data_IF_354466745771
#
_entry.id   IF_354466745771
#
_cell.length_a   1.000
_cell.length_b   1.000
_cell.length_c   1.000
_cell.angle_alpha   90.00
_cell.angle_beta   90.00
_cell.angle_gamma   90.00
#
_symmetry.space_group_name_H-M   'P 1'
#
loop_
_entity.id
_entity.type
_entity.pdbx_description
1 polymer ?
#
# COMPACT_ATOMS: atom_id res chain seq x y z
N UNK A 1 -2.36 -3.99 -23.02
CA UNK A 1 -0.48 -3.43 -23.29
C UNK A 1 -0.55 -1.90 -22.36
N UNK A 2 0.44 -1.68 -22.09
CA UNK A 2 0.75 -0.08 -21.41
C UNK A 2 1.29 0.25 -23.03
N UNK A 3 0.81 1.45 -23.23
CA UNK A 3 1.38 1.60 -24.59
C UNK A 3 1.69 3.43 -24.85
N UNK A 4 2.11 3.56 -23.88
CA UNK A 4 2.03 5.23 -23.53
C UNK A 4 4.03 4.99 -23.20
N UNK A 5 4.90 5.93 -24.48
CA UNK A 5 6.09 5.80 -23.86
C UNK A 5 6.57 6.13 -22.57
N UNK A 6 7.71 5.54 -21.79
CA UNK A 6 8.20 6.04 -20.55
C UNK A 6 7.53 5.42 -19.19
N UNK A 7 6.24 5.66 -19.55
CA UNK A 7 4.99 4.60 -18.59
C UNK A 7 5.25 3.18 -18.38
N UNK A 8 5.42 3.09 -16.98
CA UNK A 8 5.99 1.66 -16.68
C UNK A 8 5.05 1.31 -15.35
N UNK A 9 4.69 2.10 -14.99
CA UNK A 9 3.59 1.85 -13.95
C UNK A 9 2.15 2.36 -14.00
N UNK A 10 0.81 1.98 -13.77
CA UNK A 10 -0.35 2.83 -13.61
C UNK A 10 -1.16 2.52 -12.09
N UNK A 11 -1.50 3.56 -11.66
CA UNK A 11 -1.89 3.06 -10.49
C UNK A 11 -3.64 3.74 -11.08
N UNK A 12 -4.43 2.96 -10.50
CA UNK A 12 -5.92 3.22 -10.78
C UNK A 12 -6.54 3.65 -9.40
N UNK A 13 -7.39 5.36 -9.30
CA UNK A 13 -7.79 5.88 -8.29
C UNK A 13 -9.45 5.84 -8.38
N UNK A 14 -10.09 6.33 -7.81
CA UNK A 14 -11.69 6.18 -8.03
C UNK A 14 -11.92 6.80 -6.57
N UNK A 15 -13.16 7.54 -6.60
CA UNK A 15 -13.67 8.27 -5.32
C UNK A 15 -14.86 6.60 -3.97
N UNK A 16 -14.63 6.40 -3.27
CA UNK A 16 -15.36 5.80 -2.32
C UNK A 16 -16.13 6.45 -1.12
N UNK A 17 -17.62 6.24 -1.76
CA UNK A 17 -18.01 6.73 -1.02
C UNK A 17 -18.90 5.24 0.06
N UNK A 18 -18.65 5.98 1.27
CA UNK A 18 -19.31 4.82 2.55
C UNK A 18 -20.46 5.31 2.62
N UNK A 19 -21.44 4.27 3.23
CA UNK A 19 -22.61 4.82 3.99
C UNK A 19 -22.25 4.66 5.69
N UNK A 20 -22.63 5.80 6.22
CA UNK A 20 -22.02 5.63 7.94
C UNK A 20 -23.20 5.98 8.34
N UNK A 21 -24.43 5.18 9.03
CA UNK A 21 -25.35 5.17 9.75
C UNK A 21 -26.33 6.45 8.99
N UNK A 22 -26.50 6.20 7.23
CA UNK A 22 -27.58 6.95 6.95
C UNK A 22 -27.02 8.51 6.48
N UNK A 23 -26.23 8.82 6.66
CA UNK A 23 -25.09 9.68 5.73
C UNK A 23 -23.97 9.13 4.71
N UNK A 24 -23.93 9.57 3.43
CA UNK A 24 -22.58 9.36 2.85
C UNK A 24 -21.47 9.94 2.80
N UNK A 25 -20.14 9.60 3.75
CA UNK A 25 -18.82 10.30 3.69
C UNK A 25 -18.32 9.63 2.93
N UNK A 26 -17.98 10.87 2.19
CA UNK A 26 -17.74 10.28 0.52
C UNK A 26 -16.14 10.09 0.29
N UNK A 27 -15.42 10.04 2.05
CA UNK A 27 -13.62 9.69 2.34
C UNK A 27 -13.94 8.41 3.37
N UNK A 28 -14.97 8.25 3.75
CA UNK A 28 -14.40 6.53 4.78
C UNK A 28 -13.88 5.64 4.08
N UNK A 29 -13.95 5.32 3.32
CA UNK A 29 -12.81 4.12 2.47
C UNK A 29 -10.83 4.21 2.27
N UNK A 30 -10.33 3.93 2.53
CA UNK A 30 -9.46 3.82 2.35
C UNK A 30 -8.36 4.73 3.63
N UNK A 31 -8.58 4.40 4.88
CA UNK A 31 -8.14 4.83 6.19
C UNK A 31 -7.12 4.78 6.38
N UNK A 32 -6.28 3.54 5.94
CA UNK A 32 -4.78 2.75 5.91
C UNK A 32 -4.36 3.62 4.87
N UNK A 33 -4.70 4.21 3.70
CA UNK A 33 -4.43 5.37 2.75
C UNK A 33 -4.00 6.43 3.00
N UNK A 34 -5.04 7.40 3.50
CA UNK A 34 -5.43 8.51 4.59
C UNK A 34 -4.53 8.40 5.70
N UNK A 35 -4.79 7.59 6.23
CA UNK A 35 -3.76 7.93 8.03
C UNK A 35 -2.37 7.23 8.08
N UNK A 36 -2.53 6.56 7.16
CA UNK A 36 -0.85 5.91 7.24
C UNK A 36 -0.09 6.56 5.76
N UNK A 37 -0.22 5.32 5.09
CA UNK A 37 0.49 5.93 3.58
C UNK A 37 0.96 7.26 3.02
N UNK A 38 -0.39 7.73 2.61
CA UNK A 38 0.10 9.26 2.17
C UNK A 38 0.74 10.32 3.04
N UNK A 39 0.51 9.98 4.36
CA UNK A 39 1.33 10.58 6.00
C UNK A 39 2.64 9.89 5.56
N UNK A 40 2.78 8.96 5.68
CA UNK A 40 4.30 8.56 5.71
C UNK A 40 5.20 9.05 4.41
N UNK A 41 4.78 8.97 3.20
CA UNK A 41 5.02 9.04 1.97
C UNK A 41 5.14 10.97 2.10
N UNK A 42 4.39 11.53 2.59
CA UNK A 42 4.38 12.99 2.41
C UNK A 42 5.78 13.42 3.51
N UNK A 43 5.83 12.35 4.65
CA UNK A 43 7.19 12.86 5.37
C UNK A 43 8.15 12.15 4.90
N UNK A 44 8.46 11.24 3.76
CA UNK A 44 10.00 9.93 4.02
C UNK A 44 9.99 10.03 2.19
N UNK A 45 9.26 9.81 1.35
CA UNK A 45 9.00 10.29 -0.50
C UNK A 45 7.96 11.43 -0.40
N UNK A 46 7.87 12.76 -0.54
CA UNK A 46 7.36 13.75 -0.82
C UNK A 46 6.94 13.94 -1.85
N UNK A 47 7.58 13.54 -3.37
CA UNK A 47 7.49 13.40 -4.49
C UNK A 47 6.17 12.58 -4.53
N UNK A 48 6.02 11.66 -4.02
CA UNK A 48 4.88 10.32 -4.43
C UNK A 48 3.35 10.92 -3.69
N UNK A 49 3.54 12.02 -2.85
CA UNK A 49 2.34 13.12 -2.58
C UNK A 49 1.22 13.24 -3.74
N UNK A 50 1.56 13.48 -4.22
CA UNK A 50 0.84 13.30 -5.69
C UNK A 50 -0.21 11.89 -6.25
N UNK A 51 0.24 10.39 -5.47
CA UNK A 51 -0.81 9.64 -5.90
C UNK A 51 -1.75 9.41 -4.74
N UNK A 52 -3.08 9.31 -5.48
CA UNK A 52 -4.12 9.42 -4.96
C UNK A 52 -4.47 8.49 -3.83
N UNK A 53 -4.47 6.76 -4.98
CA UNK A 53 -4.55 5.52 -4.12
C UNK A 53 -3.55 4.77 -4.25
N UNK A 54 -2.06 5.00 -3.56
CA UNK A 54 -0.85 4.13 -3.52
C UNK A 54 -0.95 3.05 -3.12
N UNK A 55 -1.97 2.62 -2.17
CA UNK A 55 -2.28 1.05 -1.36
C UNK A 55 -3.51 0.59 -2.46
N UNK A 56 -3.69 1.31 -3.85
CA UNK A 56 -4.91 0.76 -4.97
C UNK A 56 -4.35 -0.67 -5.26
N UNK A 57 -4.94 -1.21 -5.29
CA UNK A 57 -4.94 -2.88 -5.63
C UNK A 57 -5.01 -3.10 -7.11
N UNK A 58 -5.84 -1.90 -7.86
CA UNK A 58 -5.86 -1.78 -9.49
C UNK A 58 -4.38 -1.02 -9.66
N UNK A 59 -3.98 -2.43 -10.64
CA UNK A 59 -2.66 -1.48 -11.64
C UNK A 59 -2.22 -2.30 -12.58
N UNK A 60 -1.67 -1.42 -13.54
CA UNK A 60 -1.07 -2.42 -14.70
C UNK A 60 0.86 -1.71 -14.20
N UNK A 61 1.26 -3.32 -14.52
CA UNK A 61 3.06 -2.78 -14.73
C UNK A 61 3.45 -3.27 -16.07
N UNK A 62 4.72 -2.72 -16.81
CA UNK A 62 5.30 -4.17 -17.74
C UNK A 62 6.01 -5.07 -16.98
N UNK A 63 6.06 -5.85 -17.90
CA UNK A 63 6.96 -7.14 -16.97
C UNK A 63 8.43 -7.04 -17.23
N UNK A 64 9.01 -6.20 -17.67
CA UNK A 64 10.40 -5.19 -17.22
C UNK A 64 10.42 -4.98 -16.00
N UNK A 65 9.28 -3.72 -15.80
CA UNK A 65 9.28 -3.09 -14.55
C UNK A 65 8.97 -4.72 -13.33
N UNK A 66 7.99 -5.42 -13.60
CA UNK A 66 7.43 -6.13 -12.90
C UNK A 66 8.52 -7.31 -12.32
N UNK A 67 9.25 -7.92 -13.16
CA UNK A 67 9.94 -8.70 -12.58
C UNK A 67 11.93 -8.61 -12.48
N UNK A 68 11.89 -7.24 -12.76
CA UNK A 68 13.38 -6.52 -11.79
C UNK A 68 12.92 -5.83 -10.39
N UNK A 69 12.03 -5.85 -10.01
CA UNK A 69 11.97 -5.13 -8.75
C UNK A 69 11.69 -6.17 -7.59
N UNK A 70 11.71 -6.54 -6.23
CA UNK A 70 11.71 -6.94 -5.36
C UNK A 70 9.80 -6.93 -5.16
N UNK A 71 9.66 -8.18 -4.00
CA UNK A 71 8.33 -7.81 -4.08
C UNK A 71 7.87 -8.15 -2.49
N UNK A 72 7.61 -7.01 -2.21
CA UNK A 72 7.33 -6.68 -0.44
C UNK A 72 6.07 -8.10 0.23
N UNK A 73 5.75 -8.24 1.11
CA UNK A 73 5.42 -8.96 1.68
C UNK A 73 3.77 -8.70 2.05
N UNK A 74 2.88 -9.69 1.57
CA UNK A 74 1.85 -9.37 2.25
C UNK A 74 0.94 -8.18 1.50
N UNK A 75 0.31 -7.20 2.66
CA UNK A 75 0.09 -5.78 2.06
C UNK A 75 0.78 -4.98 2.32
N UNK A 76 2.19 -4.81 2.29
CA UNK A 76 3.30 -3.65 2.05
C UNK A 76 3.71 -3.85 0.53
N UNK A 77 2.90 -5.03 -0.62
CA UNK A 77 3.06 -5.14 -2.10
C UNK A 77 2.81 -3.94 -2.59
N UNK A 78 1.66 -3.34 -2.88
CA UNK A 78 1.60 -2.00 -3.32
C UNK A 78 2.76 -0.88 -3.12
N UNK A 79 2.65 -0.38 -1.96
CA UNK A 79 3.86 0.38 -1.61
C UNK A 79 4.71 0.24 -2.08
N UNK A 80 5.33 -1.20 -1.58
CA UNK A 80 6.47 -1.21 -2.12
C UNK A 80 6.66 -1.11 -3.47
N UNK A 81 6.01 -1.97 -4.59
CA UNK A 81 6.13 -1.76 -5.80
C UNK A 81 6.25 -0.23 -6.27
N UNK A 82 5.30 0.83 -5.69
CA UNK A 82 5.37 2.11 -6.00
C UNK A 82 6.58 3.12 -5.52
N UNK A 83 7.40 2.80 -4.60
CA UNK A 83 8.14 3.76 -4.15
C UNK A 83 9.47 2.77 -5.09
N UNK A 84 9.59 1.51 -5.24
CA UNK A 84 10.73 0.76 -5.84
C UNK A 84 10.91 1.32 -7.60
N UNK A 85 9.47 1.68 -8.33
CA UNK A 85 9.31 2.08 -8.89
C UNK A 85 9.62 3.38 -9.05
N UNK A 86 9.72 4.09 -8.53
CA UNK A 86 10.04 5.64 -8.49
C UNK A 86 11.51 6.08 -8.32
N UNK A 87 12.03 5.11 -6.83
CA UNK A 87 13.22 5.10 -6.57
C UNK A 87 14.30 4.61 -8.30
N UNK A 88 14.01 3.96 -8.97
CA UNK A 88 14.60 3.30 -10.42
C UNK A 88 14.63 4.11 -11.44
N UNK A 89 13.19 4.74 -11.92
CA UNK A 89 12.64 5.56 -13.05
C UNK A 89 12.14 6.53 -12.82
N UNK A 90 12.17 7.06 -11.65
CA UNK A 90 11.43 8.54 -11.23
C UNK A 90 9.58 8.60 -11.88
N UNK A 91 9.39 9.72 -11.40
CA UNK A 91 8.02 9.92 -11.25
C UNK A 91 6.86 9.48 -13.08
N UNK A 92 7.90 10.13 -13.78
CA UNK A 92 7.29 9.96 -14.83
C UNK A 92 6.92 8.82 -15.63
N UNK A 93 7.47 7.93 -15.25
CA UNK A 93 7.27 6.77 -15.24
C UNK A 93 6.13 6.06 -14.40
N UNK A 94 5.39 6.87 -13.76
CA UNK A 94 4.51 6.29 -12.99
C UNK A 94 3.08 7.65 -13.17
N UNK A 95 2.15 6.87 -14.15
CA UNK A 95 0.71 7.32 -14.55
C UNK A 95 -0.64 6.89 -13.38
N UNK A 96 -1.48 7.83 -13.45
CA UNK A 96 -2.60 7.34 -12.60
C UNK A 96 -3.93 7.42 -13.55
N UNK A 97 -5.02 6.83 -13.86
CA UNK A 97 -5.90 6.65 -14.24
C UNK A 97 -7.00 6.47 -13.38
N UNK A 98 -8.58 7.43 -13.76
CA UNK A 98 -9.39 7.40 -12.91
C UNK A 98 -10.46 6.54 -13.54
N UNK A 99 -11.13 5.06 -12.44
CA UNK A 99 -11.84 4.13 -12.60
C UNK A 99 -12.88 4.50 -12.46
N UNK A 100 -13.38 5.91 -11.66
CA UNK A 100 -15.14 6.07 -11.71
C UNK A 100 -15.39 5.33 -9.94
N UNK A 101 -16.74 4.89 -9.52
CA UNK A 101 -17.00 4.83 -8.15
C UNK A 101 -16.51 2.87 -8.21
N UNK A 102 -15.74 2.89 -7.19
CA UNK A 102 -15.51 1.71 -6.57
C UNK A 102 -16.19 1.45 -5.23
N UNK A 103 -17.36 0.50 -5.14
CA UNK A 103 -18.10 0.28 -3.70
C UNK A 103 -16.91 -1.03 -3.10
N UNK A 104 -16.34 -0.88 -2.45
CA UNK A 104 -15.53 -2.39 -1.73
C UNK A 104 -16.16 -2.50 -0.12
N UNK A 105 -16.11 -3.80 -0.33
CA UNK A 105 -16.44 -4.66 1.79
C UNK A 105 -15.87 -4.12 2.31
N UNK A 106 -15.92 -3.34 3.53
CA UNK A 106 -14.99 -2.63 4.23
C UNK A 106 -14.68 -3.95 5.41
N UNK A 107 -13.41 -3.40 5.83
CA UNK A 107 -12.63 -4.18 6.50
C UNK A 107 -13.01 -3.99 7.64
N UNK A 108 -12.95 -4.89 9.10
CA UNK A 108 -13.12 -4.21 10.35
C UNK A 108 -11.73 -3.54 10.68
N UNK A 109 -11.64 -2.72 11.86
CA UNK A 109 -10.46 -1.94 12.48
C UNK A 109 -9.01 -2.99 12.33
N UNK A 110 -9.48 -4.13 12.88
CA UNK A 110 -8.48 -4.55 13.66
C UNK A 110 -7.70 -5.47 12.40
N UNK A 111 -8.31 -5.71 11.20
CA UNK A 111 -7.87 -5.86 10.32
C UNK A 111 -6.71 -5.00 9.37
N UNK A 112 -7.52 -3.69 9.32
CA UNK A 112 -6.36 -2.14 9.23
C UNK A 112 -5.37 -2.17 9.92
N UNK A 113 -5.33 -2.47 11.44
CA UNK A 113 -4.11 -2.14 12.34
C UNK A 113 -2.98 -3.38 11.58
N UNK A 114 -3.12 -4.33 11.22
CA UNK A 114 -2.24 -5.27 11.04
C UNK A 114 -1.98 -5.34 9.66
N UNK A 115 -2.51 -4.43 8.71
CA UNK A 115 -1.97 -4.02 7.00
C UNK A 115 -1.65 -2.91 7.59
N UNK A 116 -1.78 -1.88 8.39
CA UNK A 116 -0.87 -0.47 8.59
C UNK A 116 0.57 -1.01 9.05
N UNK A 117 0.41 -2.06 10.04
CA UNK A 117 1.90 -2.00 10.54
C UNK A 117 3.15 -3.10 9.43
N UNK A 118 2.04 -3.70 8.44
CA UNK A 118 2.60 -4.13 7.21
C UNK A 118 3.74 -3.50 6.70
N UNK A 119 2.13 -2.21 6.07
CA UNK A 119 2.70 -0.99 5.38
C UNK A 119 3.83 -0.25 5.86
N UNK A 120 3.71 -0.06 6.95
CA UNK A 120 4.83 0.84 7.76
C UNK A 120 6.13 0.46 7.37
N UNK A 121 5.74 -1.21 7.78
CA UNK A 121 7.30 -1.81 7.54
C UNK A 121 7.96 -1.72 6.41
N UNK A 122 7.33 -1.69 5.50
CA UNK A 122 7.67 -1.80 3.84
C UNK A 122 8.13 -0.46 3.29
N UNK A 123 7.34 0.62 3.76
CA UNK A 123 7.88 1.67 3.69
C UNK A 123 9.13 2.42 4.10
N UNK A 124 8.93 2.06 5.60
CA UNK A 124 10.63 2.32 6.02
C UNK A 124 11.49 1.95 5.38
N UNK A 125 11.55 0.64 5.13
CA UNK A 125 12.53 -0.60 4.71
C UNK A 125 13.09 0.14 3.40
N UNK A 126 12.39 0.57 2.74
CA UNK A 126 12.64 1.29 1.24
C UNK A 126 13.18 2.82 1.53
N UNK A 127 12.89 3.19 2.60
CA UNK A 127 13.17 4.37 2.87
C UNK A 127 14.75 4.71 3.74
N UNK A 128 15.14 3.08 3.67
CA UNK A 128 16.41 3.23 4.62
C UNK A 128 16.48 3.42 6.01
N UNK A 129 15.06 3.40 6.54
CA UNK A 129 15.12 3.62 8.19
C UNK A 129 14.59 2.08 9.07
N UNK A 130 15.74 1.33 9.45
CA UNK A 130 15.24 0.17 10.17
C UNK A 130 13.83 0.06 10.80
N UNK A 131 13.03 -0.84 10.64
CA UNK A 131 12.25 -1.26 11.17
C UNK A 131 12.59 -2.55 12.27
N UNK A 132 11.99 -2.42 13.29
CA UNK A 132 11.62 -3.51 14.21
C UNK A 132 12.03 -4.82 14.35
N UNK A 133 11.11 -5.13 13.00
CA UNK A 133 10.33 -6.23 12.84
C UNK A 133 9.56 -6.80 13.87
N UNK A 134 9.13 -6.18 14.98
CA UNK A 134 8.32 -6.78 16.06
C UNK A 134 6.71 -6.33 15.89
N UNK A 135 5.99 -7.46 15.73
CA UNK A 135 4.83 -7.50 15.33
C UNK A 135 3.36 -6.75 16.21
N UNK A 136 2.36 -6.04 15.77
CA UNK A 136 1.71 -5.41 16.04
C UNK A 136 0.28 -6.07 17.22
N UNK A 137 1.05 -6.16 18.49
CA UNK A 137 0.22 -5.95 19.75
C UNK A 137 -0.96 -5.48 19.65
N UNK A 138 -2.55 -6.00 19.25
CA UNK A 138 -4.21 -4.91 19.76
C UNK A 138 -4.49 -5.80 20.96
N UNK A 139 -5.12 -5.45 21.74
CA UNK A 139 -5.76 -5.00 22.83
C UNK A 139 -7.51 -5.38 22.59
N UNK A 140 -8.45 -6.53 22.93
CA UNK A 140 -9.57 -6.95 22.83
C UNK A 140 -9.89 -6.77 23.75
N UNK A 141 -11.39 -5.85 23.80
CA UNK A 141 -12.25 -5.82 25.11
C UNK A 141 -13.00 -7.78 24.88
N UNK A 142 -12.81 -7.63 26.13
CA UNK A 142 -13.65 -9.68 26.65
C UNK A 142 -14.24 -9.41 27.85
N UNK A 143 -15.32 -9.19 28.02
CA UNK A 143 -16.33 -8.75 29.39
C UNK A 143 -15.47 -7.80 29.70
N UNK A 144 -15.02 -7.68 31.10
CA UNK A 144 -14.44 -6.43 31.94
C UNK A 144 -12.94 -6.38 31.63
N UNK A 145 -12.52 -7.21 30.80
CA UNK A 145 -11.06 -7.19 30.70
C UNK A 145 -10.93 -6.90 29.01
N UNK A 146 -9.12 -7.44 28.86
CA UNK A 146 -8.99 -7.43 27.55
C UNK A 146 -8.28 -8.20 27.52
N UNK A 147 -7.99 -9.24 26.64
CA UNK A 147 -7.12 -10.33 25.74
C UNK A 147 -5.68 -9.50 24.57
N UNK A 148 -4.74 -9.33 24.93
CA UNK A 148 -3.59 -9.20 23.42
C UNK A 148 -3.73 -10.58 22.34
N UNK A 149 -3.74 -9.70 21.55
CA UNK A 149 -3.67 -10.62 19.77
C UNK A 149 -2.39 -9.70 19.40
N UNK A 150 -1.70 -10.51 19.05
CA UNK A 150 -0.32 -10.08 18.06
C UNK A 150 -0.22 -10.44 16.73
N UNK A 151 -0.19 -9.56 15.94
CA UNK A 151 -0.62 -9.94 14.40
C UNK A 151 0.94 -10.43 13.92
N UNK A 152 1.13 -10.70 12.80
CA UNK A 152 2.45 -11.15 11.74
C UNK A 152 2.61 -9.83 10.84
N UNK A 153 4.02 -9.79 11.17
CA UNK A 153 4.95 -8.86 10.39
C UNK A 153 5.92 -9.69 9.76
N UNK A 154 6.01 -9.24 8.36
CA UNK A 154 7.24 -10.15 7.55
C UNK A 154 8.24 -8.66 6.79
N UNK A 155 9.60 -8.74 7.00
CA UNK A 155 10.71 -7.72 6.47
C UNK A 155 10.96 -8.63 5.33
N UNK A 156 10.86 -9.38 4.88
CA UNK A 156 11.07 -10.47 3.88
C UNK A 156 10.37 -10.66 2.75
N UNK A 157 11.51 -9.29 1.57
CA UNK A 157 11.43 -9.48 0.11
C UNK A 157 11.33 -10.70 -0.66
N UNK A 158 10.51 -10.96 -1.40
CA UNK A 158 10.71 -11.94 -2.60
C UNK A 158 11.42 -11.03 -3.35
N UNK A 159 12.64 -11.78 -4.02
CA UNK A 159 13.80 -11.21 -4.65
C UNK A 159 13.60 -11.07 -5.89
N UNK A 160 13.88 -9.94 -7.26
CA UNK A 160 13.46 -9.86 -8.87
C UNK A 160 13.26 -10.94 -9.06
N UNK A 161 12.22 -11.30 -9.78
CA UNK A 161 11.37 -12.49 -10.53
C UNK A 161 12.91 -12.37 -11.64
N UNK A 162 13.45 -12.08 -12.30
CA UNK A 162 14.24 -12.47 -13.46
C UNK A 162 15.68 -12.88 -12.39
N UNK A 163 15.71 -13.08 -11.31
CA UNK A 163 16.92 -13.47 -10.49
C UNK A 163 16.50 -15.14 -10.08
N UNK A 164 15.15 -15.89 -10.63
CA UNK A 164 14.65 -16.78 -10.37
C UNK A 164 14.40 -17.70 -11.26
N UNK A 165 14.41 -17.32 -12.84
CA UNK A 165 14.33 -17.92 -13.75
C UNK A 165 15.01 -17.57 -14.74
N UNK A 166 16.29 -18.39 -14.97
CA UNK A 166 17.36 -18.58 -16.07
C UNK A 166 16.52 -19.03 -16.83
#
# INVERSE_FOLDING_TARGET
LLTTDGVHLVKGFYRRPLKVSGSEDANGGGRVTELVARPLLASLRPELGCILQPLGGEYAGTRELLTSVPFAPGYGVEIGLLIDTYDRLGLDAIAQVNLGVRTHRNRPLTELASMSRQVIATLLSRCGVPDSGVALTQFFADGDGYTPRTSSVSLQDRPPMITLRG
#
